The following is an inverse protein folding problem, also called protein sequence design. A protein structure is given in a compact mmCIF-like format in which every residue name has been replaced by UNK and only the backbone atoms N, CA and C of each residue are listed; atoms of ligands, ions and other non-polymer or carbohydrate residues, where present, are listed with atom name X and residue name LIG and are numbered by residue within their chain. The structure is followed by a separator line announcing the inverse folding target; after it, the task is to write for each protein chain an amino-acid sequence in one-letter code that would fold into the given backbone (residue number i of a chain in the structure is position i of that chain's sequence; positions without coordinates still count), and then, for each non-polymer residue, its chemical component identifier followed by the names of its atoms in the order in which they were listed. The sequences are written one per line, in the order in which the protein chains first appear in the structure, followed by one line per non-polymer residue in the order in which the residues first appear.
data_IF_259135665405
#
_entry.id   IF_259135665405
#
_cell.length_a   1.000
_cell.length_b   1.000
_cell.length_c   1.000
_cell.angle_alpha   90.00
_cell.angle_beta   90.00
_cell.angle_gamma   90.00
#
_symmetry.space_group_name_H-M   'P 1'
#
loop_
_entity.id
_entity.type
_entity.pdbx_description
1 polymer ?
#
# COMPACT_ATOMS: atom_id res chain seq x y z
N UNK A 1 -8.33 -18.12 13.43
CA UNK A 1 -8.77 -17.06 12.58
C UNK A 1 -7.84 -16.74 11.61
N UNK A 2 -7.28 -16.90 10.81
CA UNK A 2 -6.05 -16.90 10.00
C UNK A 2 -6.28 -14.99 9.36
N UNK A 3 -5.47 -14.15 9.56
CA UNK A 3 -5.57 -12.80 9.58
C UNK A 3 -5.34 -13.07 7.56
N UNK A 4 -6.45 -13.08 6.40
CA UNK A 4 -6.30 -13.26 5.27
C UNK A 4 -6.41 -12.00 4.60
N UNK A 5 -5.06 -11.34 4.93
CA UNK A 5 -5.04 -9.89 4.87
C UNK A 5 -4.02 -10.13 3.19
N UNK A 6 -4.04 -9.31 2.25
CA UNK A 6 -3.49 -8.84 0.97
C UNK A 6 -2.01 -8.99 1.55
N UNK A 7 -0.31 -10.45 1.08
CA UNK A 7 0.37 -10.18 1.37
C UNK A 7 1.03 -9.61 0.47
N UNK A 8 1.18 -8.18 0.74
CA UNK A 8 1.87 -7.18 -0.49
C UNK A 8 3.77 -7.20 -0.14
N UNK A 9 4.26 -8.96 -0.48
CA UNK A 9 5.94 -8.54 -0.38
C UNK A 9 6.46 -7.64 -1.08
N UNK A 10 7.35 -6.78 -0.52
CA UNK A 10 8.41 -6.29 -1.53
C UNK A 10 9.02 -6.50 -2.87
N UNK A 11 9.03 -7.87 -2.62
CA UNK A 11 9.33 -8.87 -4.05
C UNK A 11 8.68 -8.46 -5.29
N UNK A 12 6.90 -8.70 -4.99
CA UNK A 12 5.69 -8.57 -5.71
C UNK A 12 5.88 -7.13 -6.40
N UNK A 13 5.84 -6.63 -5.39
CA UNK A 13 5.96 -4.51 -5.63
C UNK A 13 7.03 -4.26 -6.68
N UNK A 14 8.01 -4.83 -6.38
CA UNK A 14 9.12 -4.67 -7.48
C UNK A 14 9.05 -5.28 -8.90
N UNK A 15 8.48 -6.52 -8.85
CA UNK A 15 7.96 -7.07 -10.20
C UNK A 15 7.29 -6.76 -10.80
N UNK A 16 5.52 -6.18 -9.97
CA UNK A 16 4.79 -5.20 -10.37
C UNK A 16 5.77 -3.94 -11.05
N UNK A 17 6.42 -3.16 -10.62
CA UNK A 17 7.21 -2.14 -10.82
C UNK A 17 7.72 -1.91 -12.37
N UNK A 18 9.16 -3.60 -12.32
CA UNK A 18 9.25 -3.84 -13.30
C UNK A 18 8.76 -4.17 -14.88
N UNK A 19 7.42 -5.32 -14.75
CA UNK A 19 5.94 -5.21 -15.48
C UNK A 19 5.90 -3.95 -16.18
N UNK A 20 5.64 -3.04 -15.29
CA UNK A 20 5.24 -1.70 -15.76
C UNK A 20 5.72 -0.87 -16.61
N UNK A 21 7.61 -0.54 -16.12
CA UNK A 21 8.22 0.30 -16.35
C UNK A 21 8.66 -0.45 -18.23
N UNK A 22 8.72 -2.16 -18.12
CA UNK A 22 9.24 -2.55 -19.38
C UNK A 22 7.85 -2.38 -20.50
N UNK A 23 6.60 -1.55 -20.36
CA UNK A 23 5.78 -1.18 -21.42
C UNK A 23 5.32 -0.02 -21.44
N UNK A 24 5.75 0.97 -20.31
CA UNK A 24 6.01 2.54 -20.33
C UNK A 24 6.92 2.90 -19.56
N UNK A 25 7.83 3.59 -20.05
CA UNK A 25 9.01 4.46 -19.38
C UNK A 25 8.63 5.36 -18.05
N UNK A 26 7.17 5.85 -18.68
CA UNK A 26 6.57 6.95 -17.89
C UNK A 26 6.17 6.38 -16.12
N UNK A 27 5.94 5.15 -16.34
CA UNK A 27 5.68 4.34 -15.02
C UNK A 27 6.88 4.48 -14.01
N UNK A 28 8.33 4.94 -14.02
CA UNK A 28 8.91 5.61 -13.59
C UNK A 28 8.43 6.29 -12.29
N UNK A 29 7.78 7.08 -12.46
CA UNK A 29 6.97 8.10 -11.71
C UNK A 29 6.00 6.95 -11.08
N UNK A 30 5.88 6.94 -9.22
CA UNK A 30 5.27 6.17 -8.77
C UNK A 30 3.86 6.72 -8.98
N UNK A 31 3.04 7.30 -9.24
CA UNK A 31 1.39 8.07 -9.26
C UNK A 31 0.80 7.59 -10.58
N UNK A 32 2.14 7.32 -11.45
CA UNK A 32 1.81 6.85 -12.97
C UNK A 32 1.17 5.24 -12.37
N UNK A 33 2.57 4.72 -12.25
CA UNK A 33 2.86 3.54 -11.65
C UNK A 33 0.95 2.83 -10.86
N UNK A 34 0.70 3.73 -9.92
CA UNK A 34 -0.17 3.65 -9.56
C UNK A 34 -2.14 3.30 -10.41
N UNK A 35 -1.91 5.19 -11.25
CA UNK A 35 -2.88 4.66 -12.45
C UNK A 35 -2.90 3.46 -13.45
N UNK A 36 -2.11 3.13 -13.69
CA UNK A 36 -1.65 1.76 -14.20
C UNK A 36 -2.24 0.70 -13.89
N UNK A 37 -2.22 0.32 -12.08
CA UNK A 37 -3.12 -0.22 -11.36
C UNK A 37 -4.01 -0.54 -10.85
N UNK A 38 -4.97 0.62 -11.13
CA UNK A 38 -5.98 0.61 -10.97
C UNK A 38 -6.71 0.80 -12.47
N UNK A 39 -6.01 0.72 -13.51
CA UNK A 39 -6.41 0.95 -14.46
C UNK A 39 -6.63 -0.60 -14.80
N UNK A 40 -5.71 -1.22 -14.81
CA UNK A 40 -5.63 -3.01 -14.65
C UNK A 40 -6.69 -3.55 -14.04
N UNK A 41 -7.32 -3.14 -12.58
CA UNK A 41 -8.06 -3.87 -11.73
C UNK A 41 -9.66 -3.53 -12.93
N UNK A 42 -9.98 -2.14 -13.45
CA UNK A 42 -10.94 -2.41 -13.73
C UNK A 42 -10.97 -2.71 -15.50
N UNK A 43 -10.06 -2.82 -16.14
CA UNK A 43 -10.00 -4.01 -17.50
C UNK A 43 -9.95 -5.59 -16.79
N UNK A 44 -9.31 -5.74 -15.80
CA UNK A 44 -9.71 -7.35 -15.37
C UNK A 44 -11.11 -7.14 -15.17
N UNK A 45 -11.91 -6.93 -14.35
CA UNK A 45 -13.21 -6.50 -13.69
C UNK A 45 -14.00 -6.58 -15.06
N UNK A 46 -13.50 -5.30 -16.24
CA UNK A 46 -14.60 -5.15 -17.16
C UNK A 46 -14.50 -6.45 -18.13
N UNK A 47 -13.92 -7.52 -17.92
CA UNK A 47 -13.88 -8.96 -18.64
C UNK A 47 -14.15 -9.62 -17.76
N UNK A 48 -14.79 -9.96 -16.90
CA UNK A 48 -15.23 -10.88 -16.10
C UNK A 48 -16.80 -11.31 -16.67
N UNK A 49 -17.32 -12.13 -17.34
CA UNK A 49 -18.15 -12.61 -17.93
C UNK A 49 -19.03 -13.22 -17.06
N UNK A 50 -19.71 -12.50 -15.71
CA UNK A 50 -20.76 -12.69 -15.20
C UNK A 50 -21.91 -12.11 -15.25
N UNK A 51 -23.03 -12.42 -15.62
CA UNK A 51 -24.32 -11.73 -16.01
C UNK A 51 -25.27 -11.40 -14.99
N UNK A 52 -24.85 -11.80 -13.26
CA UNK A 52 -25.20 -11.50 -11.97
C UNK A 52 -24.28 -10.75 -11.46
N UNK A 53 -23.14 -10.94 -11.76
CA UNK A 53 -22.63 -9.55 -11.29
C UNK A 53 -22.65 -7.86 -11.34
N UNK A 54 -23.15 -7.33 -10.57
CA UNK A 54 -23.07 -5.94 -10.35
C UNK A 54 -21.64 -5.58 -10.12
N UNK A 55 -21.10 -5.47 -11.40
CA UNK A 55 -19.75 -4.63 -11.75
C UNK A 55 -19.66 -3.25 -10.98
N UNK A 56 -20.49 -2.46 -10.90
CA UNK A 56 -20.47 -0.99 -10.35
C UNK A 56 -20.10 -1.21 -9.07
N UNK A 57 -21.15 -2.10 -8.08
CA UNK A 57 -20.90 -2.48 -6.51
C UNK A 57 -19.27 -3.18 -6.18
N UNK A 58 -18.95 -4.03 -7.44
CA UNK A 58 -17.77 -4.57 -7.25
C UNK A 58 -16.64 -3.22 -7.77
N UNK A 59 -16.55 -2.38 -7.98
CA UNK A 59 -15.69 -1.07 -8.41
C UNK A 59 -16.03 -0.16 -6.78
N UNK A 60 -16.98 -0.22 -6.16
CA UNK A 60 -17.46 0.39 -5.29
C UNK A 60 -16.50 -0.43 -3.73
N UNK A 61 -16.87 -1.65 -3.86
CA UNK A 61 -16.16 -2.33 -2.73
C UNK A 61 -14.70 -2.74 -3.38
N UNK A 62 -13.87 -2.30 -4.34
CA UNK A 62 -13.01 -2.21 -4.72
C UNK A 62 -12.29 -1.33 -4.00
N UNK A 63 -12.72 0.04 -4.45
CA UNK A 63 -12.19 1.12 -3.67
C UNK A 63 -11.95 1.45 -2.41
N UNK A 64 -13.28 0.77 -1.62
CA UNK A 64 -13.55 0.78 -0.23
C UNK A 64 -12.27 -0.16 0.17
N UNK A 65 -11.67 -1.17 -0.06
CA UNK A 65 -10.68 -2.25 0.07
C UNK A 65 -9.37 -1.44 0.11
N UNK A 66 -8.93 -0.59 -1.21
CA UNK A 66 -7.97 -0.10 -1.21
C UNK A 66 -7.78 1.14 -0.30
N UNK A 67 -9.29 1.68 0.39
CA UNK A 67 -8.81 2.93 1.58
C UNK A 67 -8.12 1.79 2.49
N UNK A 68 -8.90 0.88 3.05
CA UNK A 68 -8.92 0.26 4.05
C UNK A 68 -7.13 -0.58 3.97
N UNK A 69 -6.82 -0.81 3.32
CA UNK A 69 -5.08 -1.30 2.82
C UNK A 69 -4.47 -0.23 3.24
N UNK A 70 -4.86 0.72 2.66
CA UNK A 70 -4.10 2.05 2.71
C UNK A 70 -3.73 2.87 3.78
N UNK A 71 -5.16 2.82 4.82
CA UNK A 71 -4.87 3.41 6.01
C UNK A 71 -4.05 2.17 7.00
N UNK A 72 -4.64 0.77 6.90
CA UNK A 72 -3.49 -0.24 7.75
C UNK A 72 -2.28 0.21 7.38
N UNK A 73 -1.63 0.15 5.95
CA UNK A 73 -0.36 0.51 5.66
C UNK A 73 0.54 1.70 6.39
N UNK A 74 -0.22 2.94 6.41
CA UNK A 74 -0.16 3.58 7.57
C UNK A 74 -0.11 3.04 8.83
N UNK A 75 -0.81 2.61 9.30
CA UNK A 75 -1.21 2.63 10.59
C UNK A 75 0.18 1.79 11.25
N UNK A 76 0.61 0.76 10.41
CA UNK A 76 1.88 0.18 10.32
C UNK A 76 3.26 0.85 10.47
N UNK A 77 3.38 2.50 9.77
CA UNK A 77 4.40 2.82 9.68
C UNK A 77 5.24 3.14 11.07
N UNK A 78 6.47 3.01 11.48
CA UNK A 78 6.62 2.67 12.75
C UNK A 78 7.05 4.70 12.77
N UNK A 79 6.09 5.24 13.79
CA UNK A 79 5.95 6.43 14.62
C UNK A 79 7.34 6.34 14.82
N UNK A 80 8.20 7.42 14.26
CA UNK A 80 9.55 8.38 15.00
C UNK A 80 9.09 8.44 16.75
N UNK A 81 9.55 7.57 17.69
CA UNK A 81 9.89 7.91 18.79
C UNK A 81 10.06 9.54 18.86
N UNK A 82 9.87 10.35 19.63
CA UNK A 82 10.16 11.59 19.92
C UNK A 82 11.99 11.25 21.19
N UNK A 83 12.74 11.79 20.44
CA UNK A 83 14.30 11.46 20.97
C UNK A 83 13.90 12.07 22.31
N UNK A 84 14.40 10.70 24.02
CA UNK A 84 14.56 10.67 25.11
C UNK A 84 15.27 12.15 25.40
N UNK A 85 14.70 12.55 25.90
CA UNK A 85 15.26 13.88 26.82
C UNK A 85 16.32 13.53 28.22
N UNK A 86 17.10 13.66 27.42
CA UNK A 86 18.22 13.40 28.75
C UNK A 86 18.82 14.94 29.83
N UNK A 87 17.30 14.71 30.46
CA UNK A 87 17.78 15.79 31.34
C UNK A 87 17.40 14.97 32.92
N UNK A 88 18.62 14.59 33.30
CA UNK A 88 19.46 14.08 34.69
C UNK A 88 20.35 12.94 34.76
N UNK A 89 21.79 13.73 34.28
CA UNK A 89 22.91 13.41 35.07
C UNK A 89 23.44 14.07 36.19
N UNK A 90 22.68 13.40 37.46
CA UNK A 90 23.00 14.08 38.27
C UNK A 90 24.56 14.07 38.88
N UNK A 91 25.34 15.63 38.96
CA UNK A 91 26.90 15.94 39.22
C UNK A 91 27.48 15.20 40.45
N UNK A 92 27.45 13.89 40.61
CA UNK A 92 27.95 13.27 41.94
C UNK A 92 29.36 13.85 42.06
N UNK A 93 29.63 14.89 43.13
CA UNK A 93 31.82 15.20 43.25
C UNK A 93 31.47 14.36 45.28
N UNK A 94 32.85 13.57 44.89
CA UNK A 94 33.04 13.19 46.13
C UNK A 94 33.98 14.39 46.83
N UNK A 95 33.95 14.46 48.11
CA UNK A 95 34.41 15.28 49.07
C UNK A 95 36.17 14.65 48.67
#
# INVERSE_FOLDING_TARGET
MSDDGIQLSPQLMEDLRDALKKQDARTSDDVMAMQYLVAAAGMMLSDINNPQMNKKDALEDLGGFMTHVFEYMEAQKPQMAPPPSQDAFGVWKPK
#
